data_IF_085968855392
#
_entry.id   IF_085968855392
#
_cell.length_a   1.000
_cell.length_b   1.000
_cell.length_c   1.000
_cell.angle_alpha   90.00
_cell.angle_beta   90.00
_cell.angle_gamma   90.00
#
_symmetry.space_group_name_H-M   'P 1'
#
loop_
_entity.id
_entity.type
_entity.pdbx_description
1 polymer ?
#
# COMPACT_ATOMS: atom_id res chain seq x y z
N UNK A 1 38.55 27.01 -25.34
CA UNK A 1 38.82 26.09 -25.84
C UNK A 1 38.23 25.13 -26.37
N UNK A 2 36.75 24.45 -26.36
CA UNK A 2 35.91 23.26 -26.21
C UNK A 2 36.37 22.19 -27.36
N UNK A 3 36.54 21.46 -26.60
CA UNK A 3 36.73 20.21 -27.72
C UNK A 3 35.57 19.29 -28.26
N UNK A 4 35.00 19.79 -29.08
CA UNK A 4 33.68 18.88 -29.49
C UNK A 4 34.16 17.48 -30.20
N UNK A 5 33.92 16.36 -29.50
CA UNK A 5 34.09 15.09 -29.77
C UNK A 5 32.98 14.49 -31.42
N UNK A 6 33.31 13.65 -32.26
CA UNK A 6 32.65 12.94 -33.34
C UNK A 6 31.76 12.33 -32.81
N UNK A 7 30.74 12.08 -33.21
CA UNK A 7 29.48 10.81 -32.88
C UNK A 7 30.64 9.51 -33.13
N UNK A 8 31.02 8.91 -33.90
CA UNK A 8 31.67 7.99 -34.26
C UNK A 8 32.78 7.59 -32.88
N UNK A 9 32.99 8.93 -32.30
CA UNK A 9 34.26 8.68 -31.14
C UNK A 9 33.60 8.96 -29.70
N UNK A 10 32.60 8.99 -29.72
CA UNK A 10 31.48 8.65 -28.39
C UNK A 10 31.11 7.76 -28.49
N UNK A 11 30.46 6.88 -29.76
CA UNK A 11 30.25 5.53 -30.00
C UNK A 11 31.34 4.53 -29.29
N UNK A 12 32.67 4.67 -29.59
CA UNK A 12 34.09 4.29 -29.46
C UNK A 12 34.32 4.09 -28.12
N UNK A 13 33.52 5.48 -27.25
CA UNK A 13 34.09 5.58 -25.60
C UNK A 13 33.12 4.93 -25.40
N UNK A 14 32.03 4.43 -25.08
CA UNK A 14 30.76 3.90 -24.89
C UNK A 14 30.81 2.61 -25.36
N UNK A 15 31.79 2.15 -26.62
CA UNK A 15 31.94 1.03 -26.61
C UNK A 15 32.87 -0.16 -25.70
N UNK A 16 34.07 0.53 -25.28
CA UNK A 16 34.54 -0.41 -24.43
C UNK A 16 34.33 -0.98 -23.62
N UNK A 17 33.90 -1.97 -23.36
CA UNK A 17 33.40 -2.79 -21.97
C UNK A 17 34.12 -2.27 -21.00
N UNK A 18 33.27 -1.42 -20.38
CA UNK A 18 33.19 -1.27 -19.25
C UNK A 18 33.34 -2.59 -17.94
N UNK A 19 34.47 -2.89 -17.74
CA UNK A 19 34.67 -4.16 -17.03
C UNK A 19 34.31 -3.45 -15.13
N UNK A 20 32.87 -3.48 -15.17
CA UNK A 20 32.94 -3.00 -13.90
C UNK A 20 33.38 -4.02 -12.72
N UNK A 21 33.17 -3.91 -11.71
CA UNK A 21 32.77 -4.95 -10.67
C UNK A 21 31.85 -5.21 -10.48
N UNK A 22 31.88 -6.61 -9.96
CA UNK A 22 30.18 -6.82 -9.19
C UNK A 22 29.48 -6.15 -8.49
N UNK A 23 30.19 -5.26 -7.35
CA UNK A 23 29.81 -4.05 -6.82
C UNK A 23 28.84 -3.42 -7.61
N UNK A 24 29.61 -2.70 -8.92
CA UNK A 24 29.66 -1.72 -9.18
C UNK A 24 28.23 -1.75 -9.88
N UNK A 25 28.11 -3.31 -10.75
CA UNK A 25 27.17 -4.05 -11.44
C UNK A 25 25.90 -3.68 -10.70
N UNK A 26 26.12 -4.30 -9.60
CA UNK A 26 24.89 -4.62 -8.44
C UNK A 26 24.18 -3.17 -8.15
N UNK A 27 25.14 -1.97 -7.61
CA UNK A 27 24.35 -0.78 -7.54
C UNK A 27 23.73 0.00 -8.84
N UNK A 28 24.45 -0.50 -9.87
CA UNK A 28 23.67 -0.09 -11.26
C UNK A 28 22.37 -1.14 -11.36
N UNK A 29 22.65 -2.26 -10.79
CA UNK A 29 21.21 -2.80 -11.39
C UNK A 29 20.05 -2.67 -10.30
N UNK A 30 20.52 -1.72 -9.02
CA UNK A 30 19.64 -1.44 -7.96
C UNK A 30 19.30 0.15 -8.06
N UNK A 31 19.83 0.68 -9.03
CA UNK A 31 19.43 2.03 -9.62
C UNK A 31 18.58 1.74 -10.49
N UNK A 32 18.77 1.12 -11.45
CA UNK A 32 18.25 0.58 -12.43
C UNK A 32 16.90 0.29 -12.10
N UNK A 33 16.62 -1.03 -11.26
CA UNK A 33 15.19 -1.25 -10.70
C UNK A 33 14.85 -0.44 -10.11
N UNK A 34 15.60 0.41 -9.30
CA UNK A 34 14.47 2.25 -8.51
C UNK A 34 13.81 2.22 -9.52
N UNK A 35 14.62 2.96 -10.75
CA UNK A 35 14.25 3.73 -12.23
C UNK A 35 12.84 3.04 -12.80
N UNK A 36 12.66 1.65 -12.83
CA UNK A 36 11.91 1.06 -13.29
C UNK A 36 10.88 0.39 -12.43
N UNK A 37 10.62 0.80 -10.77
CA UNK A 37 9.75 0.88 -10.28
C UNK A 37 9.10 2.10 -10.18
N UNK A 38 10.20 3.11 -9.83
CA UNK A 38 9.47 4.67 -10.54
C UNK A 38 8.76 4.64 -11.54
N UNK A 39 9.01 4.01 -12.77
CA UNK A 39 8.23 4.29 -13.96
C UNK A 39 6.91 3.21 -13.57
N UNK A 40 6.78 2.25 -13.17
CA UNK A 40 6.07 1.61 -12.74
C UNK A 40 4.77 2.39 -11.84
N UNK A 41 5.41 3.08 -10.70
CA UNK A 41 4.57 3.71 -9.68
C UNK A 41 4.22 4.74 -10.71
N UNK A 42 4.79 5.48 -11.54
CA UNK A 42 3.96 6.57 -12.62
C UNK A 42 3.12 5.96 -13.30
N UNK A 43 2.84 4.63 -13.95
CA UNK A 43 1.99 4.45 -14.32
C UNK A 43 0.66 3.79 -13.49
N UNK A 44 0.98 3.37 -12.28
CA UNK A 44 0.10 3.31 -11.48
C UNK A 44 -0.53 4.27 -10.66
N UNK A 45 0.26 5.43 -10.64
CA UNK A 45 0.15 6.43 -9.56
C UNK A 45 0.06 8.06 -10.09
N UNK A 46 0.30 8.16 -11.47
CA UNK A 46 -0.15 9.17 -12.35
C UNK A 46 0.80 10.36 -11.87
N UNK A 47 1.28 10.64 -11.27
CA UNK A 47 2.71 11.50 -10.82
C UNK A 47 3.28 11.86 -11.07
N UNK A 48 3.77 12.85 -11.88
CA UNK A 48 5.46 13.19 -11.95
C UNK A 48 6.29 13.38 -11.12
N UNK A 49 6.88 12.96 -9.82
CA UNK A 49 8.11 13.47 -9.09
C UNK A 49 9.30 14.24 -10.27
N UNK A 50 8.99 15.06 -10.98
CA UNK A 50 10.18 15.75 -11.87
C UNK A 50 11.97 16.23 -11.07
N UNK A 51 12.56 15.64 -11.13
CA UNK A 51 14.10 15.81 -10.36
C UNK A 51 14.39 17.51 -10.95
N UNK A 52 14.44 18.32 -9.76
CA UNK A 52 15.57 19.54 -10.82
C UNK A 52 15.05 20.86 -10.58
N UNK A 53 15.56 22.03 -10.30
CA UNK A 53 14.73 23.08 -9.95
C UNK A 53 14.85 24.23 -11.19
N UNK A 54 14.01 25.32 -11.52
CA UNK A 54 13.46 26.19 -11.88
C UNK A 54 14.39 27.27 -11.07
N UNK A 55 15.29 28.19 -11.78
CA UNK A 55 16.26 29.09 -11.04
C UNK A 55 15.33 30.04 -10.25
N UNK A 56 15.55 30.62 -9.21
CA UNK A 56 14.66 31.82 -8.72
C UNK A 56 16.33 32.43 -7.50
N UNK A 57 16.77 33.39 -8.45
CA UNK A 57 17.66 34.55 -8.58
C UNK A 57 17.58 35.18 -7.25
N UNK A 58 18.48 35.35 -6.43
CA UNK A 58 18.70 36.29 -5.48
C UNK A 58 20.36 36.13 -5.23
N UNK A 59 20.92 37.72 -5.23
CA UNK A 59 22.32 38.26 -5.31
C UNK A 59 23.08 37.96 -3.99
N UNK A 60 24.63 38.10 -4.78
CA UNK A 60 26.06 38.23 -3.95
C UNK A 60 26.04 38.98 -2.69
N UNK A 61 26.74 38.49 -2.09
CA UNK A 61 27.70 39.62 -0.97
C UNK A 61 29.17 38.96 -0.68
N UNK A 62 30.15 39.31 -0.30
CA UNK A 62 31.25 38.71 -0.38
C UNK A 62 32.37 38.51 1.05
N UNK A 63 33.65 38.02 0.69
CA UNK A 63 34.10 37.30 1.59
C UNK A 63 34.97 37.35 2.32
N UNK A 64 35.87 37.13 3.33
CA UNK A 64 37.04 37.28 3.88
C UNK A 64 37.35 35.86 4.89
N UNK A 65 38.66 35.88 4.65
CA UNK A 65 39.35 34.30 4.32
C UNK A 65 40.08 33.43 5.50
N UNK A 66 40.86 32.42 5.72
CA UNK A 66 41.75 31.83 5.65
C UNK A 66 42.76 31.81 7.11
N UNK A 67 43.17 30.75 8.11
CA UNK A 67 44.12 30.18 8.44
C UNK A 67 43.98 28.87 8.70
N UNK A 68 44.93 27.69 9.16
CA UNK A 68 45.94 27.24 9.75
C UNK A 68 45.26 25.80 9.76
N UNK A 69 46.13 24.66 9.13
CA UNK A 69 46.43 23.26 9.44
C UNK A 69 47.31 23.47 10.79
N UNK A 70 47.21 22.12 11.38
CA UNK A 70 47.69 20.49 11.09
C UNK A 70 47.18 19.44 11.79
N UNK A 71 46.88 18.46 11.07
CA UNK A 71 47.06 17.15 11.34
C UNK A 71 47.26 16.36 13.05
N UNK A 72 46.05 15.43 13.46
CA UNK A 72 46.17 13.73 13.45
C UNK A 72 45.76 12.58 13.36
N UNK A 73 46.44 11.70 12.92
CA UNK A 73 46.33 10.21 13.40
C UNK A 73 44.34 10.41 12.92
N UNK A 74 44.12 9.56 11.61
CA UNK A 74 42.98 8.47 11.78
C UNK A 74 43.40 7.20 11.77
N UNK A 75 42.34 6.91 13.14
CA UNK A 75 42.48 5.31 13.62
C UNK A 75 40.99 4.78 12.70
N UNK A 76 41.18 3.74 12.25
CA UNK A 76 40.55 2.64 11.63
C UNK A 76 39.07 2.58 12.62
N UNK A 77 37.87 2.93 12.01
CA UNK A 77 36.27 2.80 13.12
C UNK A 77 35.88 2.43 11.65
N UNK A 78 35.49 1.15 11.59
CA UNK A 78 34.15 0.56 10.99
C UNK A 78 32.69 1.41 10.39
N UNK A 79 32.91 1.68 9.39
CA UNK A 79 31.61 2.69 9.09
C UNK A 79 30.45 2.33 9.13
N UNK A 80 29.88 2.80 10.04
CA UNK A 80 28.54 2.73 9.55
C UNK A 80 27.80 3.25 8.43
N UNK A 81 26.94 2.00 8.54
CA UNK A 81 26.09 2.29 6.39
C UNK A 81 25.64 3.52 7.02
N UNK A 82 25.87 4.64 5.95
CA UNK A 82 24.82 5.72 6.15
C UNK A 82 23.20 5.71 5.78
N UNK A 83 22.59 5.96 6.84
CA UNK A 83 21.32 6.09 6.90
C UNK A 83 21.09 7.32 5.53
N UNK A 84 20.24 7.25 5.05
CA UNK A 84 19.82 8.71 3.32
C UNK A 84 19.17 9.25 3.92
N UNK A 85 19.52 10.63 3.87
CA UNK A 85 18.69 12.05 4.88
C UNK A 85 17.36 11.65 3.77
N UNK A 86 15.97 11.95 4.21
CA UNK A 86 14.70 12.39 3.35
C UNK A 86 14.75 13.67 4.25
N UNK A 87 14.81 14.88 3.53
CA UNK A 87 14.27 16.36 4.52
C UNK A 87 13.17 16.60 3.60
N UNK A 88 12.00 15.49 3.76
CA UNK A 88 10.68 16.53 3.32
C UNK A 88 10.28 16.04 5.45
N UNK A 89 9.58 16.07 5.59
CA UNK A 89 8.99 15.74 7.34
C UNK A 89 8.35 14.42 7.76
N UNK A 90 8.85 13.23 6.89
CA UNK A 90 9.19 12.03 7.36
C UNK A 90 9.86 11.84 8.42
N UNK A 91 9.44 11.16 9.56
CA UNK A 91 10.36 10.49 10.42
C UNK A 91 10.51 9.52 10.41
N UNK A 92 11.91 8.83 10.57
CA UNK A 92 12.34 7.45 10.01
C UNK A 92 12.68 7.18 11.40
N UNK A 93 11.90 5.87 11.93
CA UNK A 93 12.32 5.25 13.23
C UNK A 93 13.42 4.10 12.43
N UNK A 94 14.32 3.58 13.37
CA UNK A 94 14.87 2.19 13.13
C UNK A 94 15.10 1.40 14.33
N UNK A 95 14.87 0.14 13.97
CA UNK A 95 15.13 -0.78 15.37
C UNK A 95 15.41 -1.95 14.70
N UNK A 96 16.62 -1.99 15.46
CA UNK A 96 17.76 -3.28 15.30
C UNK A 96 17.37 -4.37 16.23
N UNK A 97 16.97 -5.78 16.19
CA UNK A 97 17.24 -6.66 17.07
C UNK A 97 18.85 -7.60 16.64
N UNK A 98 19.52 -7.53 18.18
CA UNK A 98 20.72 -8.11 18.29
C UNK A 98 20.54 -9.73 17.97
N UNK A 99 20.93 -10.33 17.13
CA UNK A 99 20.81 -11.92 16.31
C UNK A 99 19.55 -12.19 15.78
N UNK A 100 18.55 -10.97 15.60
CA UNK A 100 16.94 -11.65 15.15
C UNK A 100 16.72 -12.06 13.84
N UNK A 101 15.48 -12.13 13.67
CA UNK A 101 15.16 -12.87 11.93
C UNK A 101 15.26 -11.31 11.07
N UNK A 102 15.01 -10.21 11.54
CA UNK A 102 14.94 -9.11 11.16
C UNK A 102 15.63 -7.55 11.40
N UNK A 103 16.03 -6.70 10.81
CA UNK A 103 15.91 -5.08 11.47
C UNK A 103 14.66 -4.16 10.31
N UNK A 104 14.23 -3.44 11.22
CA UNK A 104 12.91 -2.61 10.73
C UNK A 104 13.38 -1.19 10.79
N UNK A 105 13.33 -0.92 9.59
CA UNK A 105 12.74 0.85 9.49
C UNK A 105 11.40 1.14 8.96
N UNK A 106 10.88 2.42 9.85
CA UNK A 106 9.69 2.63 9.77
C UNK A 106 9.93 4.36 9.37
N UNK A 107 9.10 4.36 8.03
CA UNK A 107 8.80 5.62 7.45
C UNK A 107 7.30 6.05 7.42
N UNK A 108 6.74 6.88 8.11
CA UNK A 108 5.67 7.88 8.34
C UNK A 108 5.64 9.35 7.81
N UNK A 109 4.66 9.46 6.85
CA UNK A 109 4.07 10.54 6.25
C UNK A 109 2.42 11.19 6.63
N UNK A 110 2.32 12.47 6.32
CA UNK A 110 0.97 12.87 6.59
C UNK A 110 -0.12 11.82 6.88
N UNK A 111 -0.35 11.09 5.81
CA UNK A 111 -1.08 10.39 5.43
C UNK A 111 -0.70 8.60 5.53
N UNK A 112 0.52 7.96 5.66
CA UNK A 112 0.93 6.84 5.29
C UNK A 112 2.10 6.39 6.10
N UNK A 113 2.33 5.11 6.15
CA UNK A 113 3.20 4.55 7.07
C UNK A 113 3.69 3.73 6.22
N UNK A 114 5.02 3.30 6.29
CA UNK A 114 6.13 2.31 5.10
C UNK A 114 6.49 1.52 6.45
N UNK A 115 7.08 0.22 5.89
CA UNK A 115 8.34 -0.67 6.88
C UNK A 115 9.13 -0.99 5.93
N UNK A 116 10.36 -1.31 6.08
CA UNK A 116 11.45 -1.41 5.77
C UNK A 116 12.27 -2.97 6.50
N UNK A 117 11.84 -3.90 5.47
CA UNK A 117 12.32 -5.01 6.28
C UNK A 117 14.37 -5.40 5.94
N UNK A 118 15.06 -5.27 6.51
CA UNK A 118 16.58 -6.20 6.32
C UNK A 118 16.48 -7.49 7.00
N UNK A 119 16.69 -8.56 6.33
CA UNK A 119 16.08 -9.97 6.44
C UNK A 119 17.36 -10.22 6.74
N UNK A 120 17.88 -11.50 7.89
CA UNK A 120 18.59 -12.59 8.55
C UNK A 120 18.70 -13.24 7.73
N UNK A 121 18.83 -13.81 6.37
CA UNK A 121 19.28 -14.85 5.33
C UNK A 121 19.38 -16.41 6.31
N UNK A 122 20.70 -16.02 7.65
CA UNK A 122 21.34 -16.57 7.94
C UNK A 122 20.52 -17.74 9.24
N UNK A 123 19.00 -17.18 9.36
CA UNK A 123 18.45 -17.77 10.38
C UNK A 123 17.17 -18.35 9.69
N UNK A 124 16.84 -19.80 9.79
CA UNK A 124 15.62 -20.23 9.37
C UNK A 124 14.54 -19.96 9.71
N UNK A 125 13.69 -20.09 9.25
CA UNK A 125 12.01 -19.60 9.70
C UNK A 125 11.44 -20.64 9.92
N UNK A 126 10.57 -20.28 11.05
CA UNK A 126 9.22 -21.67 11.56
C UNK A 126 8.29 -21.19 11.20
N UNK A 127 7.08 -22.19 10.86
CA UNK A 127 5.85 -21.90 11.13
C UNK A 127 5.35 -21.22 12.31
N UNK A 128 4.41 -20.32 12.72
CA UNK A 128 4.11 -19.74 13.55
C UNK A 128 2.73 -19.70 13.80
N UNK A 129 1.93 -20.28 14.99
CA UNK A 129 0.34 -20.55 15.03
C UNK A 129 0.22 -19.28 16.08
N UNK A 130 -0.79 -18.69 16.18
CA UNK A 130 -1.75 -17.97 16.79
C UNK A 130 -2.91 -18.56 17.79
N UNK A 131 -3.32 -18.35 18.34
CA UNK A 131 -4.00 -18.52 19.58
C UNK A 131 -4.39 -17.60 20.55
N UNK A 132 -6.56 -16.65 20.16
CA UNK A 132 -7.10 -16.16 21.02
C UNK A 132 -7.49 -16.35 22.59
N UNK A 133 -6.99 -15.77 23.48
CA UNK A 133 -7.71 -16.40 24.44
C UNK A 133 -8.94 -15.86 25.17
N UNK A 134 -8.75 -14.61 24.15
CA UNK A 134 -10.25 -13.27 24.69
C UNK A 134 -10.45 -13.03 23.65
N UNK A 135 -11.66 -12.52 23.29
CA UNK A 135 -12.65 -12.30 21.92
C UNK A 135 -13.56 -12.03 22.42
N UNK A 136 -14.12 -10.47 22.65
CA UNK A 136 -14.93 -10.05 23.27
C UNK A 136 -16.32 -10.36 22.82
N UNK A 137 -17.15 -10.01 23.96
CA UNK A 137 -18.56 -10.60 24.00
C UNK A 137 -19.36 -10.28 21.97
N UNK A 138 -20.33 -11.46 22.04
CA UNK A 138 -21.00 -11.12 20.61
C UNK A 138 -20.52 -11.29 19.55
N UNK A 139 -18.79 -11.47 19.59
CA UNK A 139 -17.98 -12.08 18.27
C UNK A 139 -17.89 -13.32 18.40
N UNK A 140 -17.86 -14.11 17.18
CA UNK A 140 -17.85 -15.45 16.81
C UNK A 140 -17.24 -15.99 15.58
N UNK A 141 -16.45 -17.13 16.19
CA UNK A 141 -14.89 -17.09 14.90
C UNK A 141 -16.39 -17.75 13.46
N UNK A 142 -15.70 -17.17 12.39
CA UNK A 142 -16.89 -17.53 11.09
C UNK A 142 -16.92 -18.82 10.98
N UNK A 143 -15.85 -19.36 10.62
CA UNK A 143 -15.22 -20.93 10.64
C UNK A 143 -14.20 -21.17 11.19
N UNK A 144 -14.34 -22.39 12.19
CA UNK A 144 -13.29 -22.88 12.76
C UNK A 144 -11.87 -22.99 12.23
N UNK A 145 -10.81 -22.37 13.15
CA UNK A 145 -9.60 -21.88 12.50
C UNK A 145 -9.39 -21.06 11.80
N UNK A 146 -10.56 -20.12 11.52
CA UNK A 146 -10.23 -18.82 10.23
C UNK A 146 -9.66 -17.89 11.13
N UNK A 147 -9.44 -17.94 12.18
CA UNK A 147 -8.76 -16.30 13.07
C UNK A 147 -9.86 -15.43 12.58
N UNK A 148 -11.03 -15.24 12.57
CA UNK A 148 -11.59 -14.51 12.05
C UNK A 148 -13.24 -14.53 12.63
N UNK A 149 -13.36 -13.42 13.70
CA UNK A 149 -14.26 -13.10 14.62
C UNK A 149 -15.06 -12.30 13.80
N UNK A 150 -16.62 -12.41 13.95
CA UNK A 150 -17.49 -11.16 13.58
C UNK A 150 -19.07 -11.41 14.43
N UNK A 151 -19.84 -10.57 14.38
CA UNK A 151 -20.74 -10.47 15.05
C UNK A 151 -21.71 -11.35 14.17
N UNK A 152 -22.22 -11.34 13.05
CA UNK A 152 -23.38 -11.93 12.20
C UNK A 152 -22.66 -12.97 11.16
N UNK A 153 -21.64 -13.26 11.45
CA UNK A 153 -20.93 -14.63 10.43
C UNK A 153 -20.77 -13.85 9.58
N UNK A 154 -20.85 -12.44 8.87
CA UNK A 154 -20.30 -11.97 7.45
C UNK A 154 -19.32 -11.81 6.72
N UNK A 155 -18.20 -11.47 7.57
CA UNK A 155 -17.06 -11.07 7.15
C UNK A 155 -16.86 -10.17 6.90
N UNK A 156 -17.82 -9.02 6.93
CA UNK A 156 -17.50 -7.81 6.70
C UNK A 156 -17.49 -6.32 7.52
N UNK A 157 -16.71 -7.27 8.69
CA UNK A 157 -16.16 -6.30 10.06
C UNK A 157 -15.96 -7.57 11.15
N UNK A 158 -15.20 -7.24 12.12
CA UNK A 158 -14.58 -7.53 13.44
C UNK A 158 -13.52 -7.77 13.76
N UNK A 159 -12.68 -8.50 13.83
CA UNK A 159 -11.79 -8.95 14.08
C UNK A 159 -10.90 -10.50 13.00
N UNK A 160 -9.88 -9.87 12.59
CA UNK A 160 -8.87 -10.69 11.85
C UNK A 160 -7.40 -10.92 12.30
N UNK A 161 -7.12 -11.78 12.09
CA UNK A 161 -5.74 -12.37 12.78
C UNK A 161 -5.15 -12.93 11.51
N UNK A 162 -3.73 -12.71 11.83
CA UNK A 162 -2.96 -13.46 10.87
C UNK A 162 -1.47 -13.13 11.42
N UNK A 163 -0.70 -14.25 10.63
CA UNK A 163 1.12 -13.97 11.50
C UNK A 163 1.68 -13.85 9.89
N UNK A 164 2.47 -12.66 9.82
CA UNK A 164 3.63 -12.70 8.67
C UNK A 164 5.30 -13.24 9.16
N UNK A 165 5.30 -14.09 8.43
CA UNK A 165 6.85 -15.01 9.06
C UNK A 165 8.00 -14.30 8.01
N UNK A 166 9.12 -14.19 8.69
CA UNK A 166 10.27 -13.84 7.56
C UNK A 166 10.47 -13.97 6.40
N UNK A 167 10.22 -15.36 6.26
CA UNK A 167 10.11 -15.52 4.81
C UNK A 167 9.00 -15.14 3.94
N UNK A 168 7.58 -14.49 4.62
CA UNK A 168 6.56 -13.96 3.78
C UNK A 168 6.99 -12.34 3.40
N UNK A 169 7.82 -11.93 4.67
CA UNK A 169 8.47 -10.23 4.67
C UNK A 169 10.11 -10.16 3.21
N UNK A 170 10.52 -11.39 3.60
CA UNK A 170 11.88 -11.32 2.50
C UNK A 170 10.93 -11.39 0.67
N UNK A 171 9.46 -12.23 0.78
CA UNK A 171 8.75 -12.10 -0.24
C UNK A 171 8.23 -10.68 -0.35
N UNK A 172 7.36 -10.44 0.36
CA UNK A 172 6.24 -9.21 0.40
C UNK A 172 7.19 -8.15 1.58
N UNK A 173 7.68 -7.31 1.36
CA UNK A 173 8.24 -6.04 2.25
C UNK A 173 7.10 -5.20 2.13
N UNK A 174 6.07 -4.77 1.13
CA UNK A 174 5.53 -3.74 1.65
C UNK A 174 3.97 -4.20 1.97
N UNK A 175 3.84 -5.61 2.28
CA UNK A 175 2.57 -6.85 3.23
C UNK A 175 1.96 -5.22 4.26
N UNK A 176 3.03 -4.74 5.35
CA UNK A 176 2.20 -4.27 6.40
C UNK A 176 2.35 -2.67 5.98
N UNK A 177 2.43 -1.98 4.51
CA UNK A 177 2.41 -0.64 4.34
C UNK A 177 1.28 0.01 4.64
N UNK A 178 0.83 0.86 5.19
CA UNK A 178 -0.99 1.29 5.29
C UNK A 178 -0.76 2.62 4.44
N UNK A 179 -1.88 3.05 3.83
CA UNK A 179 -2.19 4.34 3.42
C UNK A 179 -3.56 4.90 4.21
N UNK A 180 -3.81 6.13 4.01
CA UNK A 180 -4.93 6.72 5.17
C UNK A 180 -4.46 6.48 6.62
N UNK A 181 -3.25 6.95 7.13
CA UNK A 181 -3.36 6.89 8.37
C UNK A 181 -4.12 7.78 9.24
N UNK A 182 -5.12 7.72 9.79
CA UNK A 182 -5.42 8.88 10.73
C UNK A 182 -4.43 9.15 12.25
N UNK A 183 -4.33 8.26 13.16
CA UNK A 183 -3.50 8.12 14.03
C UNK A 183 -2.35 6.55 14.31
N UNK A 184 -1.52 6.71 14.47
CA UNK A 184 -0.44 6.12 14.85
C UNK A 184 0.07 6.30 16.46
N UNK A 185 -0.09 4.91 16.63
CA UNK A 185 0.69 5.35 18.71
C UNK A 185 1.71 3.99 18.35
N UNK A 186 2.94 4.29 19.26
CA UNK A 186 3.80 2.97 19.15
C UNK A 186 4.11 2.86 20.59
N UNK A 187 3.75 1.39 21.05
CA UNK A 187 3.87 0.94 22.18
C UNK A 187 4.50 -0.59 22.08
N UNK A 188 3.88 -0.85 23.72
CA UNK A 188 4.83 -2.57 23.94
C UNK A 188 3.86 -3.62 24.41
N UNK A 189 3.14 -4.10 23.45
CA UNK A 189 2.73 -5.33 24.21
C UNK A 189 3.24 -6.65 24.27
N UNK A 190 3.15 -7.42 25.36
CA UNK A 190 3.52 -8.63 25.78
C UNK A 190 5.13 -8.80 25.40
N UNK A 191 6.02 -7.98 25.86
CA UNK A 191 7.21 -7.38 25.39
C UNK A 191 7.25 -7.36 24.01
N UNK A 192 6.84 -7.49 22.88
CA UNK A 192 6.19 -7.43 21.65
C UNK A 192 6.09 -5.56 21.00
N UNK A 193 7.68 -4.87 20.53
CA UNK A 193 6.71 -3.82 19.92
C UNK A 193 5.96 -3.88 19.55
N UNK A 194 4.71 -2.84 19.36
CA UNK A 194 3.29 -2.62 18.85
C UNK A 194 3.32 -1.45 17.92
N UNK A 195 2.54 -1.27 17.14
CA UNK A 195 2.12 -0.24 16.01
C UNK A 195 0.55 -0.28 16.06
N UNK A 196 0.13 0.65 16.82
CA UNK A 196 -1.68 0.91 16.77
C UNK A 196 -1.92 1.62 15.91
N UNK A 197 -2.03 1.45 14.49
CA UNK A 197 -2.70 2.02 13.37
C UNK A 197 -4.74 2.55 13.30
N UNK A 198 -4.53 3.68 13.21
CA UNK A 198 -6.27 3.94 12.86
C UNK A 198 -6.32 4.55 11.72
N UNK A 199 -7.30 4.30 11.03
CA UNK A 199 -7.31 4.45 9.35
C UNK A 199 -8.30 5.81 9.15
N UNK A 200 -8.26 6.09 8.38
CA UNK A 200 -8.88 7.57 7.67
C UNK A 200 -10.23 6.89 6.82
N UNK A 201 -10.93 5.71 7.20
CA UNK A 201 -12.20 5.62 6.65
C UNK A 201 -13.44 6.34 7.05
N UNK A 202 -13.79 6.80 5.86
CA UNK A 202 -15.20 7.53 6.09
C UNK A 202 -16.40 6.67 6.98
N UNK A 203 -16.36 7.12 8.49
CA UNK A 203 -17.29 6.70 10.09
C UNK A 203 -18.56 6.76 9.19
N UNK A 204 -19.27 7.91 8.64
CA UNK A 204 -20.40 8.28 8.33
C UNK A 204 -21.23 7.25 7.30
N UNK A 205 -20.03 6.70 6.59
CA UNK A 205 -20.84 5.05 5.73
C UNK A 205 -20.76 4.70 6.33
N UNK A 206 -22.34 4.16 6.56
CA UNK A 206 -23.00 2.82 7.54
C UNK A 206 -21.89 1.55 6.83
N UNK A 207 -21.39 1.24 6.05
CA UNK A 207 -20.68 0.34 5.70
C UNK A 207 -19.32 -0.22 6.65
N UNK A 208 -19.87 -1.57 7.11
CA UNK A 208 -18.77 -2.04 7.72
C UNK A 208 -17.34 -2.62 7.38
N UNK A 209 -16.52 -1.89 8.17
CA UNK A 209 -15.02 -1.71 7.11
C UNK A 209 -14.13 -1.99 8.63
N UNK A 210 -12.78 -2.52 8.23
CA UNK A 210 -11.85 -2.61 8.55
C UNK A 210 -10.74 -1.44 8.91
N UNK A 211 -10.75 -0.67 10.19
CA UNK A 211 -10.25 0.72 10.19
C UNK A 211 -9.15 0.93 11.46
N UNK A 212 -9.32 -0.11 11.23
CA UNK A 212 -7.93 -0.28 12.86
C UNK A 212 -7.22 -1.37 12.24
N UNK A 213 -5.92 -1.27 12.66
CA UNK A 213 -4.75 -2.34 12.72
C UNK A 213 -3.99 -2.58 13.63
N UNK A 214 -3.57 -3.55 14.57
CA UNK A 214 -2.25 -3.68 15.27
C UNK A 214 -1.41 -4.82 14.62
N UNK A 215 0.22 -4.20 14.37
CA UNK A 215 1.43 -4.75 14.51
C UNK A 215 2.08 -5.27 15.62
N UNK A 216 2.40 -6.80 15.49
CA UNK A 216 3.00 -7.12 16.81
C UNK A 216 4.52 -7.77 16.22
N UNK A 217 5.26 -7.29 16.61
CA UNK A 217 6.82 -7.37 16.43
C UNK A 217 7.55 -7.82 16.82
N UNK A 218 7.92 -9.67 16.42
CA UNK A 218 8.65 -10.20 17.07
C UNK A 218 9.72 -10.65 16.19
N UNK A 219 10.83 -9.52 16.33
CA UNK A 219 11.90 -9.47 15.83
C UNK A 219 12.83 -10.87 16.02
N UNK A 220 12.99 -11.22 17.55
CA UNK A 220 13.47 -12.85 17.65
C UNK A 220 13.42 -13.76 17.18
N UNK A 221 11.89 -14.60 16.78
CA UNK A 221 11.50 -15.73 16.58
C UNK A 221 10.82 -15.20 15.23
N UNK A 222 11.04 -13.77 14.21
CA UNK A 222 10.85 -13.80 12.68
C UNK A 222 9.45 -13.70 12.64
N UNK A 223 8.75 -13.21 12.94
CA UNK A 223 7.17 -12.99 12.64
C UNK A 223 6.82 -11.55 12.95
N UNK A 224 5.74 -11.13 12.19
CA UNK A 224 4.88 -10.31 12.83
C UNK A 224 3.33 -10.50 13.17
N UNK A 225 2.73 -10.37 14.12
CA UNK A 225 1.21 -10.58 14.35
C UNK A 225 0.64 -9.43 14.15
N UNK A 226 0.06 -9.94 13.21
CA UNK A 226 -1.46 -8.80 12.76
C UNK A 226 -2.70 -8.78 13.18
N UNK A 227 -3.24 -7.85 13.87
CA UNK A 227 -4.54 -7.54 13.72
C UNK A 227 -5.32 -6.41 13.18
N UNK A 228 -6.45 -6.99 12.62
CA UNK A 228 -7.38 -6.18 11.78
C UNK A 228 -8.43 -6.05 12.82
N UNK A 229 -8.95 -4.59 13.17
CA UNK A 229 -10.05 -3.93 14.06
C UNK A 229 -11.34 -3.40 13.18
N UNK A 230 -12.61 -3.73 13.11
CA UNK A 230 -13.49 -3.25 12.10
C UNK A 230 -13.83 -1.76 13.07
N UNK A 231 -15.04 -0.61 11.90
CA UNK A 231 -15.31 0.08 12.93
C UNK A 231 -16.21 0.01 14.37
N UNK A 232 -16.81 -1.18 14.48
CA UNK A 232 -17.57 -2.07 15.10
C UNK A 232 -16.75 -2.30 16.98
N UNK A 233 -15.56 -1.73 17.12
CA UNK A 233 -14.66 -2.64 18.14
C UNK A 233 -13.70 -1.27 17.81
N UNK A 234 -13.32 -0.59 19.45
CA UNK A 234 -12.77 -0.02 19.87
C UNK A 234 -11.47 -0.25 19.53
N UNK A 235 -10.25 1.04 19.76
CA UNK A 235 -8.74 0.42 19.99
C UNK A 235 -8.48 -0.13 20.77
N UNK A 236 -9.19 0.26 22.16
CA UNK A 236 -8.85 -0.61 23.51
C UNK A 236 -9.43 -1.84 23.24
N UNK A 237 -10.65 -2.17 23.35
CA UNK A 237 -10.84 -3.51 22.92
C UNK A 237 -10.40 -4.49 21.80
N UNK A 238 -9.94 -4.16 20.78
CA UNK A 238 -9.10 -4.65 20.18
C UNK A 238 -7.47 -5.01 20.94
N UNK A 239 -7.06 -4.34 21.51
CA UNK A 239 -5.66 -3.97 22.17
C UNK A 239 -5.66 -5.08 23.58
N UNK A 240 -7.01 -5.59 24.14
CA UNK A 240 -7.08 -6.33 24.55
C UNK A 240 -7.25 -8.00 24.20
N UNK A 241 -7.80 -7.95 22.84
CA UNK A 241 -7.89 -9.15 21.92
C UNK A 241 -6.20 -9.62 21.87
N UNK A 242 -5.41 -8.00 21.37
CA UNK A 242 -3.88 -8.39 21.43
C UNK A 242 -2.57 -8.89 22.32
N UNK A 243 -3.83 -8.36 23.86
CA UNK A 243 -2.60 -8.57 24.61
C UNK A 243 -2.62 -9.93 25.27
N UNK A 244 -4.04 -11.03 24.52
CA UNK A 244 -4.52 -12.16 25.42
C UNK A 244 -4.10 -13.13 24.15
N UNK A 245 -3.57 -12.67 23.37
CA UNK A 245 -2.73 -13.38 22.06
C UNK A 245 -1.62 -14.15 22.46
N UNK A 246 -0.94 -15.83 22.29
CA UNK A 246 -0.04 -16.79 22.36
C UNK A 246 0.18 -17.08 21.13
N UNK A 247 1.32 -16.81 20.73
CA UNK A 247 2.11 -17.44 20.03
C UNK A 247 2.63 -18.29 19.92
N UNK A 248 2.67 -19.31 18.67
CA UNK A 248 3.64 -20.72 19.19
C UNK A 248 4.09 -21.09 17.79
N UNK A 249 5.63 -21.08 17.80
CA UNK A 249 6.80 -21.28 17.03
C UNK A 249 6.46 -22.93 16.24
N UNK A 250 6.20 -23.23 15.87
CA UNK A 250 6.10 -24.65 15.50
C UNK A 250 7.77 -25.20 15.15
N UNK A 251 7.46 -26.40 14.74
CA UNK A 251 8.75 -27.29 14.28
C UNK A 251 8.67 -27.29 12.40
N UNK A 252 7.64 -26.70 11.94
CA UNK A 252 7.76 -26.44 10.91
C UNK A 252 8.62 -25.46 10.27
N UNK A 253 9.75 -25.94 9.48
CA UNK A 253 10.93 -25.21 8.66
C UNK A 253 9.76 -24.18 7.25
N UNK A 254 10.00 -23.18 7.62
CA UNK A 254 9.87 -22.69 6.26
C UNK A 254 11.13 -22.24 5.84
N UNK A 255 10.97 -21.98 4.26
CA UNK A 255 12.43 -21.54 3.27
C UNK A 255 11.87 -20.22 2.63
N UNK A 256 12.91 -19.26 2.55
CA UNK A 256 12.94 -18.33 1.44
C UNK A 256 12.80 -18.75 0.33
N UNK A 257 12.26 -18.11 -0.46
CA UNK A 257 12.06 -18.39 -1.92
C UNK A 257 13.27 -17.58 -2.45
N UNK A 258 14.15 -18.40 -3.94
CA UNK A 258 14.72 -17.53 -4.20
C UNK A 258 14.65 -16.57 -5.37
N UNK A 259 15.63 -15.43 -4.97
CA UNK A 259 15.75 -13.79 -5.22
C UNK A 259 15.17 -13.91 -6.43
N UNK A 260 15.59 -14.83 -7.58
CA UNK A 260 15.16 -15.02 -9.19
C UNK A 260 13.61 -15.34 -9.10
N UNK A 261 12.83 -16.36 -8.65
CA UNK A 261 11.88 -16.55 -8.54
C UNK A 261 11.05 -15.35 -7.85
N UNK A 262 11.09 -15.04 -6.87
CA UNK A 262 10.45 -13.78 -6.54
C UNK A 262 10.39 -12.47 -7.36
N UNK A 263 11.49 -11.79 -8.18
CA UNK A 263 11.37 -11.25 -9.22
C UNK A 263 10.70 -11.54 -10.29
N UNK A 264 10.82 -12.64 -10.33
CA UNK A 264 10.32 -13.36 -12.08
C UNK A 264 8.77 -13.37 -11.81
N UNK A 265 8.12 -13.67 -11.03
CA UNK A 265 6.66 -13.75 -10.18
C UNK A 265 5.93 -12.25 -10.27
N UNK A 266 6.83 -11.26 -9.56
CA UNK A 266 6.22 -9.83 -9.34
C UNK A 266 6.61 -9.14 -10.75
N UNK A 267 7.38 -9.60 -11.40
CA UNK A 267 6.89 -8.87 -12.92
C UNK A 267 6.09 -9.41 -13.84
N UNK A 268 5.85 -10.85 -13.57
CA UNK A 268 4.65 -11.31 -14.32
C UNK A 268 3.40 -10.96 -13.68
N UNK A 269 3.26 -10.70 -12.48
CA UNK A 269 2.04 -10.05 -12.05
C UNK A 269 2.14 -8.44 -12.14
N UNK A 270 3.20 -7.47 -12.34
CA UNK A 270 3.29 -5.93 -13.27
C UNK A 270 2.58 -6.48 -14.44
N UNK A 271 3.23 -7.02 -15.51
CA UNK A 271 3.05 -7.49 -16.54
C UNK A 271 0.94 -7.55 -16.41
N UNK A 272 0.91 -8.52 -15.73
CA UNK A 272 -0.76 -8.78 -15.77
C UNK A 272 -1.38 -7.44 -15.88
N UNK A 273 -0.91 -6.94 -14.73
CA UNK A 273 -1.62 -5.58 -14.00
C UNK A 273 -1.57 -4.59 -15.06
N UNK A 274 -0.47 -4.65 -15.53
CA UNK A 274 -0.58 -3.17 -16.67
C UNK A 274 -1.69 -3.80 -18.03
N UNK A 275 -1.53 -5.04 -18.62
CA UNK A 275 -2.25 -5.42 -19.19
C UNK A 275 -3.93 -5.35 -18.94
N UNK A 276 -4.36 -5.70 -17.62
CA UNK A 276 -5.73 -5.20 -17.58
C UNK A 276 -6.28 -4.13 -18.04
N UNK A 277 -4.97 -3.18 -16.92
CA UNK A 277 -4.95 -1.91 -16.87
C UNK A 277 -5.41 -1.48 -18.36
N UNK A 278 -4.24 -1.72 -19.63
CA UNK A 278 -4.05 -1.29 -20.73
C UNK A 278 -5.85 -1.68 -21.18
N UNK A 279 -6.07 -2.62 -21.08
CA UNK A 279 -7.68 -3.42 -20.94
C UNK A 279 -9.16 -2.86 -20.94
N UNK A 280 -8.90 -2.20 -19.53
CA UNK A 280 -9.57 -1.63 -18.68
C UNK A 280 -10.06 -0.40 -19.77
N UNK A 281 -8.75 0.52 -19.85
CA UNK A 281 -8.34 1.58 -20.69
C UNK A 281 -9.04 1.34 -22.01
N UNK A 282 -9.10 0.42 -22.80
CA UNK A 282 -9.52 0.46 -24.38
C UNK A 282 -11.14 0.43 -23.78
N UNK A 283 -11.22 -0.47 -23.29
CA UNK A 283 -13.05 -0.86 -22.98
C UNK A 283 -13.39 1.00 -22.44
N UNK A 284 -12.89 1.49 -21.56
CA UNK A 284 -13.13 2.92 -21.46
C UNK A 284 -13.28 3.69 -22.55
N UNK A 285 -12.32 3.80 -23.17
CA UNK A 285 -12.16 4.00 -24.36
C UNK A 285 -12.76 4.06 -26.10
N UNK A 286 -13.27 2.68 -25.94
CA UNK A 286 -14.21 2.21 -27.18
C UNK A 286 -15.53 2.88 -26.41
N UNK A 287 -15.90 2.88 -25.44
CA UNK A 287 -17.56 3.56 -25.32
C UNK A 287 -18.00 2.45 -25.10
N UNK A 288 -19.37 2.84 -25.02
CA UNK A 288 -20.69 1.51 -24.97
C UNK A 288 -21.21 1.27 -26.56
N UNK A 289 -20.81 -0.26 -26.46
CA UNK A 289 -20.92 -0.79 -27.74
C UNK A 289 -21.97 -0.62 -28.46
N UNK A 290 -22.46 -0.47 -29.76
CA UNK A 290 -23.23 0.29 -30.25
C UNK A 290 -24.54 -0.92 -30.40
N UNK A 291 -24.50 -2.22 -30.22
CA UNK A 291 -25.31 -3.29 -30.25
C UNK A 291 -25.83 -3.19 -28.53
N UNK A 292 -25.30 -2.76 -27.69
CA UNK A 292 -25.40 -2.12 -26.68
C UNK A 292 -27.08 -1.02 -26.18
N UNK A 293 -26.93 0.07 -27.03
CA UNK A 293 -27.78 1.22 -26.94
C UNK A 293 -28.48 0.68 -27.64
N UNK A 294 -30.04 0.68 -26.70
CA UNK A 294 -31.09 0.62 -27.36
C UNK A 294 -32.14 1.59 -27.12
N UNK A 295 -32.92 2.22 -28.53
CA UNK A 295 -33.89 3.36 -28.79
C UNK A 295 -34.78 3.15 -26.97
N UNK A 296 -35.23 4.41 -26.63
CA UNK A 296 -36.15 4.37 -25.74
C UNK A 296 -37.88 4.01 -26.68
N UNK A 297 -38.34 3.03 -25.76
CA UNK A 297 -39.44 1.93 -26.57
C UNK A 297 -38.93 1.04 -27.22
N UNK A 298 -37.39 0.63 -27.28
CA UNK A 298 -36.98 -0.85 -27.93
C UNK A 298 -37.16 -1.77 -26.84
N UNK A 299 -37.75 -3.15 -26.92
CA UNK A 299 -37.72 -4.14 -25.96
C UNK A 299 -35.38 -5.01 -26.61
N UNK A 300 -35.37 -4.90 -25.69
CA UNK A 300 -34.35 -5.79 -25.32
C UNK A 300 -34.06 -6.85 -24.17
N UNK A 301 -33.73 -7.88 -24.33
CA UNK A 301 -33.37 -9.31 -23.79
C UNK A 301 -32.29 -9.00 -22.31
N UNK A 302 -32.27 -8.91 -21.25
CA UNK A 302 -31.52 -8.86 -20.02
C UNK A 302 -31.40 -10.24 -19.05
N UNK A 303 -30.20 -10.59 -19.23
CA UNK A 303 -30.28 -11.87 -17.85
C UNK A 303 -29.17 -12.79 -18.50
N UNK A 304 -28.76 -14.15 -17.90
CA UNK A 304 -28.16 -15.18 -18.57
C UNK A 304 -29.11 -15.81 -19.89
N UNK A 305 -28.58 -16.93 -20.06
CA UNK A 305 -28.99 -17.74 -21.21
C UNK A 305 -30.13 -18.32 -20.68
N UNK A 306 -29.82 -18.99 -18.91
CA UNK A 306 -31.13 -19.44 -18.31
C UNK A 306 -32.30 -18.98 -17.78
N UNK A 307 -31.90 -17.23 -17.42
CA UNK A 307 -33.08 -16.76 -17.50
C UNK A 307 -33.00 -15.11 -17.95
N UNK A 308 -33.70 -15.49 -19.23
CA UNK A 308 -33.53 -14.16 -19.77
C UNK A 308 -34.64 -13.60 -19.26
N UNK A 309 -34.87 -12.34 -19.17
CA UNK A 309 -36.41 -11.20 -19.00
C UNK A 309 -36.17 -10.07 -20.32
N UNK A 310 -37.51 -9.68 -20.88
CA UNK A 310 -37.45 -8.78 -21.51
C UNK A 310 -37.82 -7.64 -21.09
N UNK A 311 -36.92 -6.42 -21.00
CA UNK A 311 -36.79 -5.37 -21.21
C UNK A 311 -37.04 -4.46 -22.11
N UNK A 312 -38.24 -3.23 -21.80
CA UNK A 312 -38.63 -2.04 -22.15
C UNK A 312 -38.04 -0.70 -21.46
N UNK A 313 -37.22 0.48 -21.91
CA UNK A 313 -37.30 1.54 -21.41
C UNK A 313 -38.18 2.22 -22.09
N UNK A 314 -39.33 3.07 -21.48
CA UNK A 314 -40.60 3.48 -21.39
C UNK A 314 -40.26 5.03 -21.62
N UNK A 315 -39.02 5.46 -20.67
CA UNK A 315 -38.83 6.63 -20.46
C UNK A 315 -37.46 6.93 -19.97
N UNK A 316 -37.32 7.93 -20.51
CA UNK A 316 -35.61 8.21 -19.79
C UNK A 316 -35.23 10.15 -19.80
N UNK A 317 -35.57 10.15 -18.46
CA UNK A 317 -35.54 11.66 -18.09
C UNK A 317 -34.26 12.13 -17.30
N UNK A 318 -32.90 13.21 -17.80
CA UNK A 318 -32.19 14.05 -16.38
C UNK A 318 -33.00 15.06 -15.64
N UNK A 319 -32.57 14.69 -14.34
CA UNK A 319 -33.18 15.97 -13.43
C UNK A 319 -32.12 15.47 -12.58
N UNK A 320 -32.20 17.18 -11.75
CA UNK A 320 -31.67 17.67 -10.83
C UNK A 320 -32.62 17.17 -9.12
N UNK A 321 -33.51 16.48 -9.18
CA UNK A 321 -34.37 15.97 -8.01
C UNK A 321 -35.11 14.62 -8.52
N UNK A 322 -35.39 14.01 -7.30
CA UNK A 322 -36.09 12.66 -7.59
C UNK A 322 -37.26 13.01 -6.26
N UNK A 323 -37.80 14.30 -5.95
CA UNK A 323 -38.83 14.72 -5.17
C UNK A 323 -40.55 14.00 -5.94
N UNK A 324 -40.12 14.20 -7.31
CA UNK A 324 -41.51 13.76 -8.04
C UNK A 324 -41.84 12.62 -8.09
N UNK A 325 -40.98 11.54 -8.50
CA UNK A 325 -40.74 10.00 -8.38
C UNK A 325 -41.35 9.28 -7.15
N UNK A 326 -42.21 8.44 -7.17
CA UNK A 326 -42.47 7.45 -6.31
C UNK A 326 -41.43 6.81 -5.41
N UNK A 327 -41.16 7.00 -4.52
CA UNK A 327 -40.28 6.08 -3.69
C UNK A 327 -39.80 4.34 -3.82
N UNK A 328 -41.48 3.93 -4.09
CA UNK A 328 -41.66 2.81 -4.22
C UNK A 328 -40.99 1.99 -5.57
N UNK A 329 -40.83 2.89 -6.79
CA UNK A 329 -40.07 2.36 -8.11
C UNK A 329 -38.94 2.52 -8.18
N UNK A 330 -37.97 2.76 -7.12
CA UNK A 330 -37.04 2.82 -6.60
C UNK A 330 -36.58 1.35 -6.36
N UNK A 331 -35.32 0.69 -7.26
CA UNK A 331 -34.68 -0.42 -7.22
C UNK A 331 -34.20 -0.61 -5.36
N UNK A 332 -33.78 0.72 -5.27
CA UNK A 332 -32.54 0.93 -3.76
C UNK A 332 -32.39 2.43 -3.87
N UNK A 333 -33.83 2.96 -2.63
CA UNK A 333 -33.70 4.59 -2.20
C UNK A 333 -32.84 4.61 -1.42
N UNK A 334 -32.52 3.49 -0.90
CA UNK A 334 -31.79 4.06 0.78
C UNK A 334 -30.47 4.26 -0.25
N UNK A 335 -29.58 3.60 -0.79
CA UNK A 335 -28.34 3.97 -1.38
C UNK A 335 -28.49 5.30 -2.27
N UNK A 336 -29.43 5.91 -2.43
CA UNK A 336 -29.87 7.28 -3.60
C UNK A 336 -30.00 8.42 -2.34
N UNK A 337 -30.93 8.13 -0.93
CA UNK A 337 -30.92 9.11 -0.14
C UNK A 337 -29.62 9.70 0.17
N UNK A 338 -28.32 9.23 0.33
CA UNK A 338 -27.24 9.97 0.60
C UNK A 338 -26.94 10.58 -0.43
N UNK A 339 -27.25 10.82 -1.25
CA UNK A 339 -26.89 11.62 -2.24
C UNK A 339 -27.88 12.83 -2.50
N UNK A 340 -28.93 12.89 -1.59
CA UNK A 340 -29.86 13.84 -1.81
C UNK A 340 -30.10 14.72 -0.46
N UNK A 341 -29.81 16.26 -1.16
CA UNK A 341 -30.87 17.22 0.10
C UNK A 341 -31.89 16.91 0.30
N UNK A 342 -32.68 17.63 1.39
CA UNK A 342 -33.62 17.07 2.39
C UNK A 342 -34.61 17.49 1.67
N UNK A 343 -34.93 17.92 0.81
CA UNK A 343 -35.92 18.62 -0.48
C UNK A 343 -36.10 17.54 -1.18
N UNK A 344 -34.86 16.61 -1.71
CA UNK A 344 -35.10 15.67 -2.71
C UNK A 344 -34.31 15.97 -3.84
N UNK A 345 -33.55 16.76 -3.81
CA UNK A 345 -32.68 17.21 -4.88
C UNK A 345 -30.87 16.56 -5.04
N UNK A 346 -30.81 16.21 -5.46
CA UNK A 346 -29.19 15.90 -5.98
C UNK A 346 -28.42 16.87 -5.43
N UNK A 347 -27.74 16.46 -4.19
CA UNK A 347 -26.48 17.34 -3.31
C UNK A 347 -25.26 18.06 -4.81
N UNK A 348 -24.69 19.23 -5.03
CA UNK A 348 -23.90 19.55 -5.69
C UNK A 348 -22.73 18.50 -5.85
N UNK A 349 -22.62 17.99 -7.04
CA UNK A 349 -21.15 17.13 -7.35
C UNK A 349 -19.94 18.16 -7.26
N UNK A 350 -19.77 17.67 -6.13
CA UNK A 350 -18.49 18.02 -5.52
C UNK A 350 -17.64 16.99 -6.35
N UNK A 351 -17.25 17.92 -7.66
CA UNK A 351 -15.99 17.84 -8.34
C UNK A 351 -14.68 17.61 -7.16
N UNK A 352 -14.65 16.23 -7.03
CA UNK A 352 -13.24 16.53 -6.06
C UNK A 352 -12.20 16.96 -7.26
N UNK A 353 -11.88 17.87 -6.73
CA UNK A 353 -10.94 18.81 -7.30
C UNK A 353 -9.19 18.02 -7.13
N UNK A 354 -9.57 16.81 -6.97
CA UNK A 354 -8.42 16.06 -7.26
C UNK A 354 -7.84 15.80 -8.60
N UNK A 355 -6.82 16.27 -8.98
CA UNK A 355 -5.92 15.29 -9.85
C UNK A 355 -6.36 14.07 -9.47
N UNK A 356 -6.25 13.21 -11.00
CA UNK A 356 -7.06 11.79 -10.70
C UNK A 356 -5.89 11.05 -9.63
N UNK A 357 -6.73 10.29 -8.80
CA UNK A 357 -5.77 9.65 -7.56
C UNK A 357 -5.22 8.93 -8.23
N UNK A 358 -4.15 9.04 -8.34
CA UNK A 358 -2.58 8.17 -8.08
C UNK A 358 -3.22 7.26 -6.98
N UNK A 359 -2.85 6.57 -7.04
CA UNK A 359 -3.15 5.52 -6.04
C UNK A 359 -2.57 5.33 -6.24
N UNK A 360 -2.10 5.76 -4.06
CA UNK A 360 -0.81 5.99 -4.08
C UNK A 360 -0.44 5.10 -3.00
#
# INVERSE_FOLDING_TARGET
>A
MDKSYRESEIRTILQRELSTSPQVEQKIQEAYGYIRKEAAKISRTGTAIHPFPVKSAVSAGPPVPDRGRPARKVRRFLAPVAAAAILLAASVTVVAAINGFFTRATTQNDDAIAYEFQINYELTPYAVTVTPHYIPEGYQESEPGSLRYDKDGLGQNGISLSVITADHLAYDQETLDVSSVRELEHTTINDMEADLITLDYDTERTSRTFDKRIYLFNQAEGFVGVLYGGNDLSMEELTKVAENLEFTVTDQELTYEDTETVQAEQQADADAAALEEQRLQEKWESGVPSGQIYQIGETFTWGTEEDQTSVSVLDAQICDSVSDLPVENFFDYATIQNLLDTDGTLKPYERVSGTIPSYG
#
